data_IF_249790541449
#
_entry.id   IF_249790541449
#
_cell.length_a   1.000
_cell.length_b   1.000
_cell.length_c   1.000
_cell.angle_alpha   90.00
_cell.angle_beta   90.00
_cell.angle_gamma   90.00
#
_symmetry.space_group_name_H-M   'P 1'
#
loop_
_entity.id
_entity.type
_entity.pdbx_description
1 polymer ?
#
# COMPACT_ATOMS: atom_id res chain seq x y z
N UNK A 1 -14.68 -12.60 18.69
CA UNK A 1 -15.22 -11.53 17.75
C UNK A 1 -14.63 -10.19 17.75
N UNK A 2 -14.24 -9.79 18.26
CA UNK A 2 -13.14 -8.30 18.67
C UNK A 2 -12.06 -8.46 17.92
N UNK A 3 -11.37 -9.23 18.21
CA UNK A 3 -10.13 -10.12 17.36
C UNK A 3 -9.89 -10.08 16.68
N UNK A 4 -10.80 -11.05 15.77
CA UNK A 4 -11.28 -11.37 14.36
C UNK A 4 -11.51 -10.31 13.64
N UNK A 5 -12.59 -9.17 13.84
CA UNK A 5 -13.01 -8.19 13.45
C UNK A 5 -11.84 -6.93 13.15
N UNK A 6 -11.00 -7.04 14.04
CA UNK A 6 -9.52 -6.20 14.34
C UNK A 6 -8.88 -6.57 12.98
N UNK A 7 -8.37 -8.12 13.35
CA UNK A 7 -7.38 -8.96 12.09
C UNK A 7 -8.12 -8.48 10.37
N UNK A 8 -9.07 -9.01 10.52
CA UNK A 8 -9.44 -9.35 9.21
C UNK A 8 -9.92 -7.91 8.70
N UNK A 9 -10.50 -6.61 9.27
CA UNK A 9 -10.67 -5.44 8.76
C UNK A 9 -9.22 -4.83 8.70
N UNK A 10 -8.67 -5.00 9.13
CA UNK A 10 -6.89 -4.43 9.00
C UNK A 10 -6.93 -5.09 7.85
N UNK A 11 -6.38 -6.30 8.06
CA UNK A 11 -5.88 -6.91 6.33
C UNK A 11 -6.44 -6.38 5.18
N UNK A 12 -8.06 -6.39 5.34
CA UNK A 12 -9.02 -5.84 4.27
C UNK A 12 -8.42 -4.28 3.95
N UNK A 13 -8.41 -3.59 5.17
CA UNK A 13 -8.08 -2.32 5.03
C UNK A 13 -6.87 -1.82 3.80
N UNK A 14 -5.73 -2.76 4.61
CA UNK A 14 -4.42 -2.51 4.06
C UNK A 14 -4.28 -2.86 2.54
N UNK A 15 -5.28 -4.16 2.14
CA UNK A 15 -5.34 -4.34 0.72
C UNK A 15 -5.47 -3.48 -0.10
N UNK A 16 -6.75 -2.68 0.14
CA UNK A 16 -7.55 -1.94 -0.47
C UNK A 16 -6.58 -0.36 -0.45
N UNK A 17 -6.04 -0.22 0.78
CA UNK A 17 -5.30 1.24 0.75
C UNK A 17 -4.01 0.88 -0.20
N UNK A 18 -3.17 0.41 0.10
CA UNK A 18 -1.52 -0.06 -0.31
C UNK A 18 -1.89 0.10 -1.89
N UNK A 19 -3.54 0.00 -2.64
CA UNK A 19 -3.33 0.18 -3.85
C UNK A 19 -3.69 1.47 -3.98
N UNK A 20 -4.57 2.01 -3.16
CA UNK A 20 -4.76 3.51 -3.67
C UNK A 20 -3.31 4.44 -3.03
N UNK A 21 -3.01 3.93 -2.00
CA UNK A 21 -1.05 4.86 -2.09
C UNK A 21 -0.40 4.61 -3.50
N UNK A 22 -0.70 3.63 -3.73
CA UNK A 22 0.24 3.01 -4.87
C UNK A 22 -0.26 4.28 -6.35
N UNK A 23 -1.62 3.60 -5.99
CA UNK A 23 -2.19 4.96 -7.73
C UNK A 23 -1.96 6.21 -7.57
N UNK A 24 -2.11 6.82 -6.51
CA UNK A 24 -1.61 8.30 -6.05
C UNK A 24 -0.53 8.49 -6.39
N UNK A 25 0.46 7.19 -6.56
CA UNK A 25 2.09 7.68 -6.27
C UNK A 25 2.23 7.84 -7.93
N UNK A 26 1.56 6.89 -8.83
CA UNK A 26 1.39 7.00 -10.31
C UNK A 26 0.67 8.58 -10.69
N UNK A 27 -0.52 9.27 -10.05
CA UNK A 27 -0.86 10.35 -10.68
C UNK A 27 -0.13 11.30 -10.09
N UNK A 28 0.65 11.35 -9.12
CA UNK A 28 1.98 12.18 -8.20
C UNK A 28 2.76 12.05 -9.11
N UNK A 29 3.12 11.26 -9.53
CA UNK A 29 4.36 11.30 -10.88
C UNK A 29 3.99 11.40 -12.12
N UNK A 30 2.97 11.72 -12.79
CA UNK A 30 2.49 12.04 -13.82
C UNK A 30 2.42 13.92 -13.79
N UNK A 31 1.72 13.99 -13.18
CA UNK A 31 1.48 15.42 -13.12
C UNK A 31 3.03 16.37 -12.96
N UNK A 32 4.13 15.55 -11.82
CA UNK A 32 5.69 16.37 -11.99
C UNK A 32 6.10 15.98 -13.29
N UNK A 33 6.10 14.88 -14.13
CA UNK A 33 5.87 14.45 -15.32
C UNK A 33 5.87 15.27 -16.72
N UNK A 34 4.49 16.28 -16.15
CA UNK A 34 3.68 17.01 -17.60
C UNK A 34 3.16 16.11 -17.75
N UNK A 35 2.54 14.74 -17.46
CA UNK A 35 1.46 14.17 -18.17
C UNK A 35 0.11 14.24 -17.43
N UNK A 36 -0.57 13.87 -18.61
CA UNK A 36 -2.44 13.76 -18.29
C UNK A 36 -2.75 12.52 -17.59
N UNK A 37 -3.64 12.40 -16.71
CA UNK A 37 -3.98 11.04 -15.87
C UNK A 37 -5.60 11.00 -16.89
N UNK A 38 -5.70 9.76 -17.39
CA UNK A 38 -6.50 9.99 -18.19
C UNK A 38 -8.03 8.63 -17.13
N UNK A 39 -7.52 8.10 -16.33
CA UNK A 39 -8.42 7.08 -15.52
C UNK A 39 -7.73 6.71 -13.89
N UNK A 40 -7.94 6.83 -13.25
CA UNK A 40 -7.31 5.74 -12.17
C UNK A 40 -8.30 4.38 -11.70
N UNK A 41 -8.54 3.29 -12.02
CA UNK A 41 -9.27 2.33 -11.97
C UNK A 41 -8.93 1.80 -10.39
N UNK A 42 -9.78 2.02 -9.64
CA UNK A 42 -9.13 0.83 -8.19
C UNK A 42 -10.59 0.12 -8.02
N UNK A 43 -10.29 -1.18 -7.15
CA UNK A 43 -11.68 -2.18 -7.52
C UNK A 43 -11.00 -3.13 -6.77
N UNK A 44 -12.19 -3.64 -5.81
CA UNK A 44 -11.40 -4.01 -4.56
C UNK A 44 -10.95 -5.76 -5.24
N UNK A 45 -11.14 -6.21 -6.02
CA UNK A 45 -11.11 -7.70 -6.42
C UNK A 45 -10.30 -7.20 -8.29
N UNK A 46 -9.89 -6.20 -8.24
CA UNK A 46 -9.39 -6.17 -9.19
C UNK A 46 -7.72 -5.57 -9.48
N UNK A 47 -6.71 -6.22 -9.95
CA UNK A 47 -5.72 -5.15 -9.86
C UNK A 47 -5.88 -3.67 -10.22
N UNK A 48 -5.46 -2.57 -9.15
CA UNK A 48 -5.48 -1.56 -9.63
C UNK A 48 -4.63 -1.06 -10.81
N UNK A 49 -5.33 0.26 -11.62
CA UNK A 49 -4.01 0.83 -12.82
C UNK A 49 -4.82 2.09 -12.70
N UNK A 50 -3.20 3.10 -13.48
CA UNK A 50 -3.82 4.59 -13.72
C UNK A 50 -3.52 4.65 -15.25
N UNK A 51 -4.38 4.64 -15.79
CA UNK A 51 -4.26 4.93 -17.18
C UNK A 51 -3.71 6.82 -17.83
N UNK A 52 -2.75 6.47 -18.68
CA UNK A 52 -1.56 7.83 -18.31
C UNK A 52 -1.43 8.19 -20.29
N UNK A 53 -1.93 9.57 -20.38
CA UNK A 53 -1.24 10.11 -21.54
C UNK A 53 0.31 9.83 -21.89
N UNK A 54 0.40 10.08 -22.84
CA UNK A 54 2.02 9.72 -23.26
C UNK A 54 2.97 10.57 -22.62
N UNK A 55 3.66 9.71 -21.77
CA UNK A 55 4.95 10.42 -20.86
C UNK A 55 5.96 10.77 -21.15
N UNK A 56 6.85 12.47 -21.02
CA UNK A 56 7.81 12.37 -21.53
C UNK A 56 9.23 11.54 -20.74
N UNK A 57 8.48 11.35 -19.73
CA UNK A 57 9.30 10.54 -18.31
C UNK A 57 8.71 9.02 -17.98
N UNK A 58 8.35 8.45 -18.72
CA UNK A 58 7.60 7.20 -18.51
C UNK A 58 8.18 6.13 -16.62
N UNK A 59 9.71 6.27 -17.18
CA UNK A 59 9.89 5.63 -15.79
C UNK A 59 9.83 6.52 -14.12
N UNK A 60 9.81 8.05 -14.34
CA UNK A 60 9.49 8.45 -12.92
C UNK A 60 8.18 8.58 -12.79
N UNK A 61 7.07 8.29 -13.64
CA UNK A 61 5.66 7.64 -13.58
C UNK A 61 5.68 6.80 -12.56
N UNK A 62 6.11 5.54 -13.39
CA UNK A 62 6.07 3.96 -12.98
C UNK A 62 6.67 3.87 -11.80
N UNK A 63 8.11 4.36 -11.62
CA UNK A 63 8.44 4.53 -10.00
C UNK A 63 8.05 4.93 -8.99
N UNK A 64 6.99 6.06 -8.83
CA UNK A 64 6.32 7.04 -8.14
C UNK A 64 5.25 6.16 -7.51
N UNK A 65 5.01 5.57 -8.45
CA UNK A 65 3.52 4.13 -7.81
C UNK A 65 4.26 3.41 -6.57
N UNK A 66 5.36 2.69 -6.48
CA UNK A 66 5.75 1.89 -5.39
C UNK A 66 6.74 2.49 -4.49
N UNK A 67 7.26 3.61 -5.10
CA UNK A 67 8.22 4.83 -4.07
C UNK A 67 7.51 5.71 -3.05
N UNK A 68 6.49 6.49 -3.68
CA UNK A 68 5.53 6.92 -2.95
C UNK A 68 4.42 6.53 -2.15
N UNK A 69 3.85 5.07 -2.49
CA UNK A 69 3.10 4.19 -2.54
C UNK A 69 3.98 3.73 -1.13
N UNK A 70 5.32 3.48 -1.02
CA UNK A 70 6.07 2.98 0.54
C UNK A 70 5.98 4.19 1.50
N UNK A 71 6.61 5.45 0.83
CA UNK A 71 7.07 6.54 1.80
C UNK A 71 6.03 7.28 2.58
N UNK A 72 4.95 7.42 1.75
CA UNK A 72 4.05 8.52 2.22
C UNK A 72 3.27 7.62 3.66
N UNK A 73 3.00 5.84 3.63
CA UNK A 73 2.49 5.17 4.78
C UNK A 73 3.35 5.42 6.04
N UNK A 74 4.71 5.14 5.56
CA UNK A 74 6.14 5.86 6.61
C UNK A 74 6.24 6.94 7.01
N UNK A 75 6.00 7.91 6.27
CA UNK A 75 5.80 9.35 6.74
C UNK A 75 4.36 9.34 7.49
N UNK A 76 3.57 9.10 7.42
CA UNK A 76 1.95 8.79 8.51
C UNK A 76 2.33 8.03 9.60
N UNK A 77 3.11 7.29 9.44
CA UNK A 77 3.01 6.12 10.88
C UNK A 77 4.11 6.90 10.94
N UNK A 78 5.24 7.83 11.05
CA UNK A 78 6.09 8.53 11.59
C UNK A 78 5.62 9.60 12.26
N UNK A 79 4.11 10.28 11.87
CA UNK A 79 3.63 11.78 11.96
C UNK A 79 2.80 11.24 13.69
N UNK A 80 2.33 9.82 13.10
CA UNK A 80 1.42 9.25 14.30
C UNK A 80 2.24 8.76 15.50
N UNK A 81 3.38 8.39 15.33
CA UNK A 81 3.82 8.36 16.12
C UNK A 81 4.77 9.63 17.08
N UNK A 82 5.03 10.28 16.37
CA UNK A 82 5.47 11.93 17.03
C UNK A 82 4.43 12.89 17.84
N UNK A 83 3.08 12.29 17.27
CA UNK A 83 1.68 12.92 17.95
C UNK A 83 1.21 11.90 18.84
N UNK A 84 2.03 10.58 19.25
CA UNK A 84 1.65 9.69 20.43
C UNK A 84 0.13 9.45 20.39
N UNK A 85 -0.15 9.33 19.24
CA UNK A 85 -1.46 8.58 18.83
C UNK A 85 -1.63 7.08 19.57
N UNK A 86 -3.02 6.58 20.14
CA UNK A 86 -2.93 5.21 19.84
C UNK A 86 -2.71 4.25 19.54
N UNK A 87 -3.40 4.94 17.95
CA UNK A 87 -3.81 3.70 16.59
C UNK A 87 -2.37 3.49 16.08
N UNK A 88 -1.15 3.97 16.73
CA UNK A 88 -0.20 4.08 16.38
C UNK A 88 0.26 3.05 14.93
N UNK A 89 -0.10 1.82 15.87
CA UNK A 89 0.51 0.20 15.63
C UNK A 89 -0.62 0.06 14.12
N UNK A 90 -1.95 1.07 14.14
CA UNK A 90 -1.98 0.52 13.04
C UNK A 90 -1.49 0.95 11.53
N UNK A 91 -1.16 2.76 11.81
CA UNK A 91 -0.12 3.17 10.68
C UNK A 91 1.11 2.47 10.34
N UNK A 92 1.79 1.99 11.79
CA UNK A 92 3.02 1.07 11.14
C UNK A 92 2.62 -0.57 11.12
N UNK A 93 1.54 -1.13 10.86
CA UNK A 93 0.89 -2.14 10.37
C UNK A 93 0.72 -1.94 9.35
N UNK A 94 0.17 -0.76 8.25
CA UNK A 94 -0.20 -0.48 7.06
C UNK A 94 1.26 -0.09 6.63
N UNK A 95 2.39 0.83 7.26
CA UNK A 95 3.50 1.09 6.40
C UNK A 95 3.93 -0.45 6.27
N UNK A 96 4.38 -0.97 7.48
CA UNK A 96 4.62 -2.45 6.87
C UNK A 96 4.13 -3.06 5.46
N UNK A 97 2.96 -3.21 5.41
CA UNK A 97 2.42 -3.96 4.62
C UNK A 97 2.39 -3.47 3.05
N UNK A 98 2.44 -2.24 3.39
CA UNK A 98 3.18 -1.24 1.73
C UNK A 98 4.43 -1.63 1.54
N UNK A 99 5.35 -1.75 2.27
CA UNK A 99 6.75 -1.90 1.59
C UNK A 99 6.62 -3.36 1.68
N UNK A 100 6.10 -4.50 2.09
CA UNK A 100 6.17 -5.75 1.71
C UNK A 100 5.32 -6.09 0.25
N UNK A 101 3.79 -5.23 0.26
CA UNK A 101 3.66 -5.75 -1.17
C UNK A 101 4.09 -5.23 -2.13
N UNK A 102 4.43 -4.08 -2.20
CA UNK A 102 4.87 -3.11 -2.64
C UNK A 102 6.69 -3.73 -3.57
N UNK A 103 7.65 -4.31 -2.20
CA UNK A 103 8.89 -4.94 -2.82
C UNK A 103 8.56 -6.58 -3.30
N UNK A 104 7.34 -7.15 -2.84
CA UNK A 104 7.36 -8.51 -3.08
C UNK A 104 6.86 -8.36 -5.03
N UNK A 105 5.85 -7.50 -4.70
CA UNK A 105 5.50 -7.37 -6.16
C UNK A 105 6.49 -6.86 -7.26
N UNK A 106 7.43 -5.69 -7.20
CA UNK A 106 8.60 -5.35 -7.44
C UNK A 106 9.52 -6.77 -8.20
N UNK A 107 9.84 -6.99 -6.63
CA UNK A 107 10.76 -8.25 -6.98
C UNK A 107 10.40 -9.72 -7.35
N UNK A 108 9.28 -10.41 -6.59
CA UNK A 108 9.03 -11.74 -7.48
C UNK A 108 8.25 -10.88 -9.19
N UNK A 109 7.34 -9.75 -9.39
CA UNK A 109 7.02 -9.80 -10.84
C UNK A 109 8.20 -9.54 -11.50
N UNK A 110 9.47 -9.47 -11.08
CA UNK A 110 9.93 -9.24 -12.25
C UNK A 110 10.23 -10.39 -12.99
N UNK A 111 9.81 -11.64 -12.41
CA UNK A 111 9.80 -12.42 -13.32
C UNK A 111 9.00 -12.66 -14.61
N UNK A 112 8.04 -12.34 -14.20
CA UNK A 112 6.53 -12.38 -15.40
C UNK A 112 6.35 -11.22 -16.33
N UNK A 113 7.30 -10.63 -16.04
CA UNK A 113 6.85 -9.26 -16.48
C UNK A 113 5.94 -8.36 -16.43
N UNK A 114 4.55 -8.68 -15.70
CA UNK A 114 3.21 -7.87 -15.90
C UNK A 114 3.44 -6.60 -14.96
N UNK A 115 2.50 -5.88 -15.21
CA UNK A 115 1.99 -4.38 -14.74
C UNK A 115 3.68 -3.88 -14.50
N UNK A 116 3.94 -2.69 -13.70
CA UNK A 116 4.64 -1.78 -13.44
C UNK A 116 6.34 -2.68 -13.87
N UNK A 117 6.32 -3.93 -12.77
CA UNK A 117 7.65 -4.85 -13.22
C UNK A 117 7.68 -4.53 -14.77
N UNK A 118 6.63 -5.10 -15.64
CA UNK A 118 6.91 -5.20 -17.19
C UNK A 118 7.39 -3.64 -17.69
N UNK A 119 6.77 -2.92 -17.54
CA UNK A 119 6.98 -1.57 -17.87
C UNK A 119 8.02 -0.76 -17.54
N UNK A 120 8.49 -0.75 -15.86
CA UNK A 120 9.92 -0.67 -16.01
C UNK A 120 10.90 -1.30 -16.83
N UNK A 121 11.16 -2.45 -16.74
CA UNK A 121 11.89 -3.56 -17.88
C UNK A 121 11.85 -2.92 -19.26
N UNK A 122 10.75 -2.45 -19.44
CA UNK A 122 10.44 -2.36 -20.81
C UNK A 122 10.76 -1.10 -21.35
N UNK A 123 11.17 0.25 -20.51
CA UNK A 123 11.43 1.40 -20.25
C UNK A 123 13.02 1.27 -20.25
N UNK A 124 13.22 0.49 -19.56
CA UNK A 124 14.87 0.41 -19.54
C UNK A 124 15.40 0.30 -18.18
N UNK A 125 14.63 0.11 -17.56
CA UNK A 125 14.80 0.12 -15.84
C UNK A 125 16.04 -1.93 -15.58
N UNK A 126 16.71 -1.56 -15.13
CA UNK A 126 17.43 -3.07 -14.65
C UNK A 126 16.62 -3.53 -13.87
N UNK A 127 16.87 -5.41 -14.29
CA UNK A 127 16.15 -6.06 -12.99
C UNK A 127 16.72 -5.93 -11.70
N UNK A 128 17.97 -5.86 -11.45
CA UNK A 128 18.60 -5.98 -10.65
C UNK A 128 18.14 -4.95 -9.00
N UNK A 129 17.92 -3.49 -9.63
CA UNK A 129 16.93 -2.65 -9.28
C UNK A 129 15.84 -2.60 -8.49
N UNK A 130 14.83 -3.54 -9.28
CA UNK A 130 13.33 -4.39 -8.97
C UNK A 130 13.73 -4.84 -7.67
N UNK A 131 14.96 -6.08 -8.24
CA UNK A 131 15.44 -7.11 -6.47
C UNK A 131 16.30 -6.09 -5.62
N UNK A 132 17.15 -4.94 -5.75
CA UNK A 132 17.21 -4.31 -4.82
C UNK A 132 16.26 -3.66 -4.20
N UNK A 133 15.29 -3.24 -4.61
CA UNK A 133 14.12 -2.25 -3.84
C UNK A 133 13.50 -3.05 -3.03
N UNK A 134 13.15 -4.83 -3.63
CA UNK A 134 12.76 -5.11 -2.96
C UNK A 134 13.58 -6.31 -1.75
N UNK A 135 14.60 -6.49 -2.07
CA UNK A 135 15.63 -6.67 -0.61
C UNK A 135 15.30 -6.07 0.39
N UNK A 136 15.34 -4.14 -0.15
CA UNK A 136 15.11 -3.46 0.85
C UNK A 136 14.27 -3.28 1.83
N UNK A 137 12.66 -3.31 0.91
CA UNK A 137 11.62 -2.66 1.39
C UNK A 137 11.14 -4.05 2.59
N UNK A 138 11.13 -5.38 1.88
CA UNK A 138 10.74 -6.38 2.31
C UNK A 138 11.16 -6.80 3.83
N UNK A 139 12.77 -6.69 4.19
CA UNK A 139 13.11 -6.79 5.46
C UNK A 139 12.53 -5.94 6.39
N UNK A 140 12.57 -4.68 5.80
CA UNK A 140 11.91 -3.07 6.44
C UNK A 140 10.73 -3.08 6.61
N UNK A 141 10.03 -3.91 5.79
CA UNK A 141 8.61 -4.26 6.46
C UNK A 141 8.08 -5.46 7.28
N UNK A 142 9.03 -6.10 7.23
CA UNK A 142 9.17 -7.37 8.47
C UNK A 142 9.72 -6.84 9.87
N UNK A 143 10.35 -5.97 9.74
CA UNK A 143 10.83 -5.04 10.93
C UNK A 143 9.77 -4.34 11.78
N UNK A 144 8.63 -3.48 10.76
CA UNK A 144 7.66 -2.87 11.14
C UNK A 144 6.83 -4.04 11.48
N UNK A 145 6.33 -5.08 11.04
CA UNK A 145 5.77 -5.87 11.88
C UNK A 145 6.33 -6.59 12.90
N UNK A 146 7.12 -6.53 13.23
CA UNK A 146 7.82 -7.31 15.10
C UNK A 146 7.37 -6.71 15.89
N UNK A 147 6.96 -7.84 16.55
CA UNK A 147 5.96 -7.56 18.02
C UNK A 147 4.74 -6.69 18.13
N UNK A 148 4.15 -6.37 16.67
CA UNK A 148 2.54 -5.87 16.69
C UNK A 148 1.64 -7.24 16.77
N UNK A 149 1.51 -8.41 17.20
CA UNK A 149 0.74 -9.11 17.77
C UNK A 149 0.01 -9.40 18.88
N UNK A 150 0.94 -8.10 19.62
CA UNK A 150 0.48 -7.81 21.18
C UNK A 150 -0.85 -6.99 21.14
N UNK A 151 -0.89 -6.14 20.04
CA UNK A 151 -1.91 -5.00 19.52
C UNK A 151 -2.95 -5.75 18.85
N UNK A 152 -3.24 -6.53 18.65
CA UNK A 152 -4.24 -7.38 17.90
C UNK A 152 -4.46 -8.73 18.39
N UNK A 153 -4.15 -8.71 20.19
CA UNK A 153 -4.21 -9.51 21.21
C UNK A 153 -3.99 -10.74 20.70
N UNK A 154 -2.91 -11.10 20.10
CA UNK A 154 -2.16 -12.41 19.86
C UNK A 154 -1.18 -12.45 21.62
N UNK A 155 -1.15 -14.15 22.30
CA UNK A 155 -0.28 -14.69 22.72
C UNK A 155 0.83 -14.30 22.44
N UNK A 156 1.72 -14.12 23.20
CA UNK A 156 1.73 -14.32 24.57
C UNK A 156 1.66 -12.72 25.44
N UNK A 157 1.53 -12.13 24.73
CA UNK A 157 1.60 -10.83 25.55
C UNK A 157 0.44 -9.85 24.71
N UNK A 158 -1.01 -10.55 24.78
CA UNK A 158 -2.07 -10.10 24.38
C UNK A 158 -3.04 -8.71 25.06
N UNK A 159 -2.85 -7.78 24.42
CA UNK A 159 -3.16 -6.19 24.84
C UNK A 159 -5.38 -6.80 24.82
N UNK A 160 -5.94 -6.14 25.51
CA UNK A 160 -7.21 -5.81 25.26
C UNK A 160 -7.61 -5.30 24.21
N UNK A 161 -8.19 -5.45 23.43
CA UNK A 161 -8.84 -4.71 22.09
C UNK A 161 -10.21 -3.89 22.79
N UNK A 162 -9.89 -2.98 22.45
CA UNK A 162 -11.18 -2.24 22.51
C UNK A 162 -12.54 -2.24 21.22
N UNK A 163 -14.02 -2.33 21.94
CA UNK A 163 -14.67 -2.25 20.61
C UNK A 163 -14.93 -1.06 19.45
N UNK A 164 -14.46 -0.33 19.91
CA UNK A 164 -14.81 1.34 18.67
C UNK A 164 -13.46 0.66 17.72
N UNK A 165 -12.28 0.29 18.32
CA UNK A 165 -11.10 0.36 17.35
C UNK A 165 -11.70 -0.74 16.36
N UNK A 166 -11.94 -1.39 16.90
CA UNK A 166 -12.20 -3.07 15.95
C UNK A 166 -13.15 -2.85 14.86
N UNK A 167 -14.62 -2.24 15.28
CA UNK A 167 -15.46 -1.74 14.22
C UNK A 167 -15.10 -0.74 13.51
N UNK A 168 -14.11 0.63 13.75
CA UNK A 168 -13.66 1.60 12.70
C UNK A 168 -13.20 1.07 11.99
N UNK A 169 -12.35 -0.20 12.53
CA UNK A 169 -11.31 -0.59 11.20
C UNK A 169 -12.10 -1.45 10.01
N UNK A 170 -13.54 -1.97 10.85
CA UNK A 170 -14.60 -2.81 9.61
C UNK A 170 -15.12 -1.46 8.86
N UNK A 171 -15.55 -0.68 9.85
CA UNK A 171 -16.67 0.01 9.27
C UNK A 171 -15.61 1.19 7.89
N UNK A 172 -14.21 1.26 8.26
CA UNK A 172 -13.34 1.71 7.20
C UNK A 172 -13.37 1.36 5.90
N UNK A 173 -12.99 -0.51 6.20
CA UNK A 173 -12.97 -1.21 4.82
C UNK A 173 -13.99 -1.41 4.09
N UNK A 174 -15.44 -1.36 4.96
CA UNK A 174 -16.75 -1.67 4.27
C UNK A 174 -17.06 -0.22 3.27
N UNK A 175 -16.44 1.40 4.08
CA UNK A 175 -16.59 2.34 3.31
C UNK A 175 -15.95 2.71 1.69
N UNK A 176 -14.61 2.09 2.31
CA UNK A 176 -13.52 1.66 1.35
C UNK A 176 -14.13 1.12 -0.22
N UNK A 177 -14.36 -0.17 0.33
CA UNK A 177 -15.19 -1.30 -0.88
C UNK A 177 -16.03 -0.49 -1.49
N UNK A 178 -17.38 0.00 -0.46
CA UNK A 178 -18.45 0.87 -1.32
C UNK A 178 -17.77 2.11 -1.95
N UNK A 179 -16.81 2.76 -1.73
CA UNK A 179 -16.44 4.29 -2.51
C UNK A 179 -15.66 3.27 -3.74
N UNK A 180 -14.92 2.41 -3.78
CA UNK A 180 -14.32 2.27 -4.90
C UNK A 180 -15.70 1.00 -6.14
N UNK A 181 -16.52 0.37 -5.50
CA UNK A 181 -17.14 0.18 -6.74
C UNK A 181 -17.95 1.08 -7.18
N UNK A 182 -18.33 2.22 -5.97
CA UNK A 182 -19.27 3.40 -6.84
C UNK A 182 -18.24 4.16 -7.72
N UNK A 183 -17.10 4.58 -7.47
CA UNK A 183 -16.26 4.84 -8.42
C UNK A 183 -15.91 4.47 -9.77
N UNK A 184 -16.11 2.89 -9.63
CA UNK A 184 -15.96 1.93 -10.97
C UNK A 184 -17.02 2.13 -11.89
N UNK A 185 -18.45 2.13 -11.38
CA UNK A 185 -19.51 2.19 -11.94
C UNK A 185 -19.65 3.51 -12.35
N UNK A 186 -19.36 4.86 -12.43
CA UNK A 186 -19.34 5.91 -12.82
C UNK A 186 -18.34 6.27 -13.79
#
# INVERSE_FOLDING_TARGET
>A
MLRAALIIGTLVSCWLWVQIVHELGHVLGAWMAGAQVDRVVLHPLLISRTDISEAAHPLVVIWAGPILGSLLPLLLWLLAWRLKRPETFLFRFFAGFCLLASGTYLAVGSFDGIGDCGDLLRHGTPIWLLWLFGLLTIPAGLYLWHDQGRHFGLPPRAQPIQPWLAWSVVSLAVLTIVAELVAYAT
#
